data_IF_551504989847
#
_entry.id   IF_551504989847
#
_cell.length_a   1.000
_cell.length_b   1.000
_cell.length_c   1.000
_cell.angle_alpha   90.00
_cell.angle_beta   90.00
_cell.angle_gamma   90.00
#
_symmetry.space_group_name_H-M   'P 1'
#
loop_
_entity.id
_entity.type
_entity.pdbx_description
1 polymer ?
#
# COMPACT_ATOMS: atom_id res chain seq x y z
N UNK A 1 19.17 3.86 -23.62
CA UNK A 1 18.88 4.60 -22.63
C UNK A 1 18.60 4.23 -21.22
N UNK A 2 19.30 4.79 -20.54
CA UNK A 2 19.80 4.46 -19.02
C UNK A 2 19.27 5.69 -18.12
N UNK A 3 17.69 4.73 -17.82
CA UNK A 3 17.41 5.86 -16.73
C UNK A 3 17.88 5.87 -15.34
N UNK A 4 17.85 7.21 -15.47
CA UNK A 4 18.67 7.90 -14.14
C UNK A 4 18.33 7.26 -12.71
N UNK A 5 19.49 6.90 -12.30
CA UNK A 5 19.87 6.53 -10.27
C UNK A 5 19.22 7.59 -9.74
N UNK A 6 18.54 8.37 -9.55
CA UNK A 6 18.06 9.62 -8.46
C UNK A 6 18.02 8.71 -7.19
N UNK A 7 18.44 8.65 -6.01
CA UNK A 7 17.95 8.73 -4.86
C UNK A 7 16.74 9.79 -4.87
N UNK A 8 15.67 9.09 -5.37
CA UNK A 8 14.52 9.53 -5.47
C UNK A 8 13.56 8.90 -4.58
N UNK A 9 12.31 9.55 -4.57
CA UNK A 9 11.14 9.28 -4.11
C UNK A 9 10.57 7.65 -4.20
N UNK A 10 11.57 6.62 -5.19
CA UNK A 10 11.71 5.05 -5.48
C UNK A 10 11.17 4.25 -3.99
N UNK A 11 11.96 5.08 -2.88
CA UNK A 11 12.27 4.37 -1.47
C UNK A 11 10.66 4.63 -0.68
N UNK A 12 9.97 5.13 -1.23
CA UNK A 12 8.24 5.76 -0.49
C UNK A 12 7.07 4.26 -1.71
N UNK A 13 7.90 3.45 -2.55
CA UNK A 13 6.90 2.94 -2.72
C UNK A 13 6.95 1.37 -2.54
N UNK A 14 5.65 0.99 -2.15
CA UNK A 14 5.08 0.24 -1.49
C UNK A 14 5.19 -1.17 -1.58
N UNK A 15 6.68 -2.24 -1.45
CA UNK A 15 6.18 -3.19 -2.35
C UNK A 15 5.60 -4.51 -1.78
N UNK A 16 4.52 -4.71 -2.16
CA UNK A 16 2.75 -5.36 -1.57
C UNK A 16 3.84 -6.67 -1.33
N UNK A 17 4.51 -7.47 -1.77
CA UNK A 17 5.10 -8.78 -1.71
C UNK A 17 6.25 -9.19 -0.61
N UNK A 18 6.46 -7.74 0.26
CA UNK A 18 6.58 -8.25 1.62
C UNK A 18 5.88 -7.93 2.29
N UNK A 19 6.08 -8.94 3.49
CA UNK A 19 5.16 -9.42 5.03
C UNK A 19 4.36 -7.91 5.28
N UNK A 20 2.79 -7.89 5.87
CA UNK A 20 2.05 -7.25 6.66
C UNK A 20 2.81 -5.76 7.63
N UNK A 21 3.76 -6.77 8.52
CA UNK A 21 4.58 -6.16 8.86
C UNK A 21 5.61 -4.97 8.58
N UNK A 22 6.42 -5.86 7.30
CA UNK A 22 7.38 -4.95 6.86
C UNK A 22 7.14 -4.17 6.35
N UNK A 23 5.76 -3.90 5.60
CA UNK A 23 4.74 -2.30 4.60
C UNK A 23 4.21 -1.98 5.52
N UNK A 24 3.99 -1.85 6.86
CA UNK A 24 3.87 -1.39 7.94
C UNK A 24 4.74 -0.31 8.59
N UNK A 25 5.97 -1.37 8.81
CA UNK A 25 6.92 -0.11 8.94
C UNK A 25 7.43 1.04 8.13
N UNK A 26 7.89 0.03 6.50
CA UNK A 26 8.19 1.29 5.68
C UNK A 26 6.91 2.65 5.68
N UNK A 27 5.47 2.36 5.70
CA UNK A 27 4.76 3.47 5.83
C UNK A 27 5.23 4.01 6.78
N UNK A 28 5.15 3.27 8.03
CA UNK A 28 5.54 4.32 9.60
C UNK A 28 6.95 5.30 9.46
N UNK A 29 7.67 4.39 8.26
CA UNK A 29 8.88 5.03 8.33
C UNK A 29 9.49 6.29 7.40
N UNK A 30 8.27 5.94 6.23
CA UNK A 30 8.20 7.15 5.25
C UNK A 30 6.99 8.12 5.55
N UNK A 31 6.42 7.87 6.99
CA UNK A 31 5.13 8.80 7.12
C UNK A 31 5.93 10.28 7.23
N UNK A 32 5.03 10.89 8.05
CA UNK A 32 5.66 12.63 8.13
C UNK A 32 7.01 12.67 8.74
N UNK A 33 8.18 13.53 8.79
CA UNK A 33 7.76 14.49 7.88
C UNK A 33 8.04 14.23 6.09
N UNK A 34 8.51 13.33 5.64
CA UNK A 34 8.61 12.62 4.75
C UNK A 34 7.33 12.64 3.75
N UNK A 35 7.32 12.11 2.56
CA UNK A 35 6.15 12.41 1.56
C UNK A 35 4.85 10.66 1.70
N UNK A 36 5.37 10.17 2.40
CA UNK A 36 4.15 8.82 2.31
C UNK A 36 4.55 8.14 1.43
N UNK A 37 4.23 6.71 2.11
CA UNK A 37 4.67 5.65 1.36
C UNK A 37 3.50 6.00 0.35
N UNK A 38 3.81 5.66 -0.67
CA UNK A 38 2.79 5.16 -2.01
C UNK A 38 3.37 4.19 -3.10
N UNK A 39 1.97 4.25 -3.93
CA UNK A 39 1.39 2.70 -4.56
C UNK A 39 0.81 3.18 -5.73
N UNK A 40 0.99 2.10 -6.95
CA UNK A 40 -0.07 2.50 -8.33
C UNK A 40 -1.26 1.39 -8.59
N UNK A 41 -2.10 2.53 -8.91
CA UNK A 41 -3.19 1.35 -9.36
C UNK A 41 -3.86 2.00 -10.41
N UNK A 42 -3.55 1.08 -11.88
CA UNK A 42 -3.56 1.31 -13.17
C UNK A 42 -3.63 2.77 -13.66
N UNK A 43 -2.59 2.74 -13.03
CA UNK A 43 -1.36 4.05 -13.67
C UNK A 43 -1.50 5.24 -12.99
N UNK A 44 -2.78 5.28 -11.21
CA UNK A 44 -3.37 5.66 -10.22
C UNK A 44 -1.95 6.13 -9.32
N UNK A 45 -1.85 7.08 -8.83
CA UNK A 45 -0.81 7.21 -7.40
C UNK A 45 -2.03 7.24 -6.57
N UNK A 46 -1.56 6.04 -5.20
CA UNK A 46 -2.20 6.07 -4.20
C UNK A 46 -1.18 6.47 -2.97
N UNK A 47 -1.48 7.47 -2.25
CA UNK A 47 -0.62 7.53 -0.93
C UNK A 47 -1.00 6.78 0.37
N UNK A 48 -0.27 6.48 0.93
CA UNK A 48 -0.67 5.79 2.35
C UNK A 48 0.32 6.44 3.43
N UNK A 49 -0.52 7.14 4.46
CA UNK A 49 0.48 8.24 5.71
C UNK A 49 0.36 6.83 7.06
N UNK A 50 -1.14 6.29 6.92
CA UNK A 50 -1.08 5.56 8.28
C UNK A 50 -1.74 3.93 7.96
N UNK A 51 -1.14 3.08 8.51
CA UNK A 51 -1.21 1.51 8.47
C UNK A 51 -1.44 0.96 9.75
N UNK A 52 -1.92 -0.31 10.36
CA UNK A 52 -1.83 -0.52 10.86
C UNK A 52 -2.05 -2.46 10.35
N UNK A 53 -1.42 -3.30 11.31
CA UNK A 53 -1.36 -4.76 10.71
C UNK A 53 -3.33 -5.32 10.93
N UNK A 54 -3.65 -5.97 9.75
CA UNK A 54 -4.84 -6.57 9.78
C UNK A 54 -5.08 -8.14 10.11
N UNK A 55 -4.83 -8.25 11.52
CA UNK A 55 -4.71 -9.57 12.12
C UNK A 55 -6.01 -10.55 12.06
N UNK A 56 -7.14 -9.88 11.65
CA UNK A 56 -8.37 -10.95 11.15
C UNK A 56 -8.29 -11.17 9.96
N UNK A 57 -7.57 -10.64 9.13
CA UNK A 57 -7.16 -11.28 7.87
C UNK A 57 -6.58 -12.75 7.93
N UNK A 58 -7.66 -13.38 7.92
CA UNK A 58 -7.38 -14.94 7.76
C UNK A 58 -7.31 -15.58 7.03
N UNK A 59 -5.79 -15.80 6.42
CA UNK A 59 -5.31 -16.68 5.53
C UNK A 59 -5.96 -16.31 4.00
N UNK A 60 -6.26 -15.14 3.55
CA UNK A 60 -6.93 -14.75 2.48
C UNK A 60 -6.04 -14.83 1.45
N UNK A 61 -6.71 -15.70 0.30
CA UNK A 61 -5.77 -16.24 -0.90
C UNK A 61 -5.91 -14.93 -1.74
N UNK A 62 -6.01 -13.73 -1.25
CA UNK A 62 -5.51 -12.86 -2.11
C UNK A 62 -4.13 -12.44 -2.32
N UNK A 63 -4.02 -11.56 -3.88
CA UNK A 63 -2.89 -11.56 -3.96
C UNK A 63 -1.86 -10.85 -3.41
N UNK A 64 -0.47 -10.41 -3.44
CA UNK A 64 0.10 -9.08 -2.85
C UNK A 64 -0.81 -8.35 -3.44
N UNK A 65 -0.86 -6.74 -2.71
CA UNK A 65 -1.01 -5.90 -3.08
C UNK A 65 -2.56 -6.14 -3.78
N UNK A 66 -3.57 -6.98 -3.25
CA UNK A 66 -5.09 -6.67 -3.75
C UNK A 66 -5.57 -5.95 -2.51
N UNK A 67 -6.51 -5.21 -2.44
CA UNK A 67 -7.75 -4.26 -1.70
C UNK A 67 -8.38 -5.40 -1.89
N UNK A 68 -8.39 -6.58 -0.33
CA UNK A 68 -9.62 -6.96 0.36
C UNK A 68 -10.76 -6.52 0.57
N UNK A 69 -10.90 -5.69 1.10
CA UNK A 69 -11.96 -4.87 1.44
C UNK A 69 -11.78 -3.21 1.59
N UNK A 70 -12.97 -2.68 1.78
CA UNK A 70 -12.77 -1.33 1.98
C UNK A 70 -14.24 -1.16 3.03
N UNK A 71 -13.63 -0.96 4.12
CA UNK A 71 -14.40 -0.38 5.69
C UNK A 71 -14.18 0.83 6.36
N UNK A 72 -14.96 1.20 6.81
CA UNK A 72 -15.40 2.75 7.19
C UNK A 72 -13.59 3.72 7.24
N UNK A 73 -14.23 3.59 5.43
CA UNK A 73 -13.09 4.39 4.85
C UNK A 73 -11.64 4.15 5.23
N UNK A 74 -10.92 2.83 5.78
CA UNK A 74 -9.92 2.28 5.72
C UNK A 74 -9.77 1.04 4.31
N UNK A 75 -8.74 1.23 3.95
CA UNK A 75 -8.76 0.18 2.88
C UNK A 75 -7.76 -1.16 3.13
N UNK A 76 -8.87 -2.60 3.37
CA UNK A 76 -7.56 -3.25 3.94
C UNK A 76 -6.82 -4.28 2.92
N UNK A 77 -5.53 -4.60 2.51
CA UNK A 77 -4.76 -4.42 1.36
C UNK A 77 -3.88 -5.77 1.91
N UNK A 78 -3.70 -6.35 0.91
CA UNK A 78 -3.01 -7.82 1.09
C UNK A 78 -1.51 -7.69 0.90
N UNK A 79 -0.86 -8.59 1.81
CA UNK A 79 0.60 -8.46 1.74
C UNK A 79 1.26 -9.35 1.21
N UNK A 80 2.56 -10.05 1.11
CA UNK A 80 3.34 -11.23 0.77
C UNK A 80 2.84 -12.35 2.17
N UNK A 81 3.01 -11.92 3.32
CA UNK A 81 2.18 -12.16 4.58
C UNK A 81 1.38 -11.18 5.00
N UNK A 82 0.41 -11.78 5.40
CA UNK A 82 -1.05 -11.07 6.25
C UNK A 82 -1.68 -10.28 5.15
N UNK A 83 -2.06 -8.90 5.79
CA UNK A 83 -3.10 -7.87 5.47
C UNK A 83 -2.57 -6.91 6.44
N UNK A 84 -2.76 -5.85 5.57
CA UNK A 84 -2.78 -4.35 6.34
C UNK A 84 -3.77 -3.16 6.48
N UNK A 85 -4.61 -3.15 7.18
CA UNK A 85 -5.42 -1.90 7.27
C UNK A 85 -5.09 -0.29 6.63
N UNK A 86 -4.88 0.08 6.07
CA UNK A 86 -4.52 1.55 5.62
C UNK A 86 -5.40 2.42 6.00
N UNK A 87 -5.33 3.48 7.17
CA UNK A 87 -6.83 3.99 8.16
C UNK A 87 -6.19 5.44 7.85
N UNK A 88 -5.24 5.84 6.95
CA UNK A 88 -5.01 7.53 6.01
C UNK A 88 -4.45 7.55 4.84
N UNK A 89 -4.74 7.71 3.99
CA UNK A 89 -4.64 6.97 2.84
C UNK A 89 -5.08 8.12 1.77
N UNK A 90 -4.30 8.83 0.78
CA UNK A 90 -5.25 10.02 -0.04
C UNK A 90 -5.12 9.10 -1.79
N UNK A 91 -5.68 9.66 -2.37
CA UNK A 91 -5.27 8.95 -3.92
C UNK A 91 -5.75 10.15 -4.97
N UNK A 92 -5.32 10.44 -6.05
CA UNK A 92 -5.44 11.63 -6.83
C UNK A 92 -6.94 11.46 -7.88
N UNK A 93 -7.43 9.95 -8.08
CA UNK A 93 -9.01 10.26 -8.26
C UNK A 93 -10.54 9.96 -7.43
N UNK A 94 -9.56 9.97 -5.72
CA UNK A 94 -11.10 10.55 -4.80
C UNK A 94 -11.37 8.82 -4.42
N UNK A 95 -11.77 8.07 -5.24
CA UNK A 95 -12.05 7.27 -4.69
C UNK A 95 -11.46 5.70 -5.09
N UNK A 96 -11.62 4.02 -4.28
CA UNK A 96 -10.74 2.95 -5.45
C UNK A 96 -11.77 1.93 -4.56
N UNK A 97 -12.34 1.11 -5.39
CA UNK A 97 -13.10 -0.05 -5.80
C UNK A 97 -12.02 -0.83 -4.29
N UNK A 98 -13.10 -1.75 -3.57
CA UNK A 98 -12.71 -3.09 -3.10
C UNK A 98 -12.62 -4.05 -3.91
N UNK A 99 -11.55 -4.91 -4.03
CA UNK A 99 -11.08 -6.41 -4.86
C UNK A 99 -10.08 -5.52 -5.85
N UNK A 100 -10.29 -4.64 -6.16
CA UNK A 100 -8.66 -4.23 -6.84
C UNK A 100 -7.25 -4.96 -6.40
N UNK A 101 -6.54 -5.13 -8.22
CA UNK A 101 -5.37 -5.49 -7.48
C UNK A 101 -3.96 -4.11 -8.30
N UNK A 102 -3.17 -3.85 -6.96
CA UNK A 102 -1.98 -2.69 -7.19
C UNK A 102 -1.38 -3.23 -8.30
N UNK A 103 -0.99 -2.22 -9.32
CA UNK A 103 0.23 -2.63 -10.13
C UNK A 103 1.71 -2.56 -9.53
N UNK A 104 2.39 -4.20 -10.07
CA UNK A 104 3.54 -4.07 -9.42
C UNK A 104 3.40 -5.27 -7.90
N UNK A 105 2.34 -5.74 -7.73
CA UNK A 105 1.75 -6.59 -6.99
C UNK A 105 2.71 -8.03 -7.56
#
# INVERSE_FOLDING_TARGET
ATYAARRTEADGLINWRDSAAGVERLIRAVTRPYPGAFTYLGGERLTIYGASIWSEARRHAARPGQVIEKRDGALAIACGDGAILATDWTCAKGDIRAHVVFDGA
#
